data_IF_745568641706
#
_entry.id   IF_745568641706
#
_cell.length_a   1.000
_cell.length_b   1.000
_cell.length_c   1.000
_cell.angle_alpha   90.00
_cell.angle_beta   90.00
_cell.angle_gamma   90.00
#
_symmetry.space_group_name_H-M   'P 1'
#
loop_
_entity.id
_entity.type
_entity.pdbx_description
1 polymer ?
#
# COMPACT_ATOMS: atom_id res chain seq x y z
N UNK A 1 -72.25 -15.49 -38.40
CA UNK A 1 -71.23 -16.43 -39.27
C UNK A 1 -70.42 -16.53 -38.63
N UNK A 2 -70.25 -17.27 -37.27
CA UNK A 2 -68.48 -17.51 -36.74
C UNK A 2 -67.80 -17.81 -37.39
N UNK A 3 -66.61 -18.31 -37.70
CA UNK A 3 -65.34 -18.59 -37.44
C UNK A 3 -63.86 -17.79 -37.31
N UNK A 4 -62.87 -17.85 -36.55
CA UNK A 4 -62.84 -19.23 -36.00
C UNK A 4 -60.78 -18.90 -35.23
N UNK A 5 -60.97 -19.00 -33.88
CA UNK A 5 -59.69 -19.16 -33.41
C UNK A 5 -58.28 -19.02 -33.90
N UNK A 6 -57.36 -18.81 -33.18
CA UNK A 6 -55.94 -19.47 -33.05
C UNK A 6 -54.81 -18.14 -31.95
N UNK A 7 -55.03 -18.98 -30.95
CA UNK A 7 -53.72 -19.55 -30.37
C UNK A 7 -52.01 -17.77 -30.08
N UNK A 8 -52.03 -17.90 -28.82
CA UNK A 8 -51.14 -18.01 -28.24
C UNK A 8 -49.73 -17.05 -28.60
N UNK A 9 -49.34 -16.23 -28.18
CA UNK A 9 -47.84 -15.87 -27.73
C UNK A 9 -47.98 -14.76 -26.74
N UNK A 10 -47.78 -15.68 -24.97
CA UNK A 10 -47.42 -15.56 -24.42
C UNK A 10 -45.58 -14.94 -24.51
N UNK A 11 -45.68 -13.88 -23.95
CA UNK A 11 -44.05 -13.57 -24.18
C UNK A 11 -43.67 -12.86 -22.63
N UNK A 12 -43.14 -13.89 -21.97
CA UNK A 12 -42.68 -13.25 -20.68
C UNK A 12 -42.00 -12.13 -21.04
N UNK A 13 -41.66 -11.18 -20.11
CA UNK A 13 -41.23 -10.01 -19.37
C UNK A 13 -39.99 -10.90 -18.86
N UNK A 14 -38.92 -11.74 -19.67
CA UNK A 14 -37.71 -12.06 -18.11
C UNK A 14 -36.99 -10.78 -17.47
N UNK A 15 -37.41 -10.63 -16.90
CA UNK A 15 -37.08 -9.75 -15.47
C UNK A 15 -35.51 -10.53 -15.67
N UNK A 16 -34.80 -9.49 -16.09
CA UNK A 16 -33.11 -9.81 -15.81
C UNK A 16 -32.97 -9.66 -14.74
N UNK A 17 -32.75 -10.09 -13.90
CA UNK A 17 -32.13 -9.98 -12.27
C UNK A 17 -30.90 -10.22 -12.74
N UNK A 18 -30.27 -9.06 -13.01
CA UNK A 18 -28.89 -8.55 -13.17
C UNK A 18 -28.26 -9.42 -12.04
N UNK A 19 -27.55 -10.61 -11.65
CA UNK A 19 -26.88 -11.19 -10.72
C UNK A 19 -26.22 -10.10 -9.81
N UNK A 20 -26.68 -10.38 -8.56
CA UNK A 20 -26.07 -10.36 -6.80
C UNK A 20 -24.66 -10.84 -7.52
N UNK A 21 -23.67 -11.01 -8.17
CA UNK A 21 -22.29 -10.93 -7.67
C UNK A 21 -21.72 -10.01 -7.31
N UNK A 22 -22.43 -9.55 -5.77
CA UNK A 22 -21.36 -8.60 -5.04
C UNK A 22 -20.58 -9.67 -4.81
N UNK A 23 -19.24 -10.32 -4.89
CA UNK A 23 -18.09 -10.47 -5.47
C UNK A 23 -17.52 -10.22 -4.44
N UNK A 24 -17.57 -10.63 -3.20
CA UNK A 24 -16.77 -10.98 -2.20
C UNK A 24 -15.75 -10.48 -2.65
N UNK A 25 -15.31 -9.45 -3.31
CA UNK A 25 -14.06 -9.18 -4.24
C UNK A 25 -12.73 -8.92 -3.02
N UNK A 26 -12.39 -9.95 -2.78
CA UNK A 26 -10.89 -9.49 -2.30
C UNK A 26 -10.60 -8.54 -0.79
N UNK A 27 -10.82 -8.88 0.38
CA UNK A 27 -9.80 -8.70 1.13
C UNK A 27 -8.91 -9.23 0.37
N UNK A 28 -7.77 -8.58 -0.30
CA UNK A 28 -6.12 -9.36 -0.26
C UNK A 28 -5.43 -9.55 0.42
N UNK A 29 -5.74 -10.23 1.25
CA UNK A 29 -5.01 -11.21 2.04
C UNK A 29 -3.44 -10.37 1.95
N UNK A 30 -2.57 -9.70 3.11
CA UNK A 30 -1.02 -9.67 2.54
C UNK A 30 -0.53 -11.35 2.23
N UNK A 31 0.26 -11.53 1.76
CA UNK A 31 0.86 -12.67 1.63
C UNK A 31 1.79 -13.22 2.93
N UNK A 32 1.30 -14.01 3.36
CA UNK A 32 1.87 -15.07 4.63
C UNK A 32 3.40 -14.49 4.82
N UNK A 33 3.93 -14.89 3.75
CA UNK A 33 5.65 -14.66 4.16
C UNK A 33 5.73 -13.13 4.05
N UNK A 34 5.12 -12.14 3.26
CA UNK A 34 5.11 -10.90 3.05
C UNK A 34 5.01 -10.46 4.30
N UNK A 35 3.78 -10.53 4.81
CA UNK A 35 3.22 -10.46 5.84
C UNK A 35 4.48 -10.38 7.68
N UNK A 36 4.85 -11.85 7.84
CA UNK A 36 5.91 -12.35 8.74
C UNK A 36 7.11 -11.46 8.41
N UNK A 37 7.55 -11.23 7.33
CA UNK A 37 8.61 -10.63 7.64
C UNK A 37 8.67 -8.68 7.49
N UNK A 38 7.48 -8.20 6.90
CA UNK A 38 7.29 -7.29 7.54
C UNK A 38 6.86 -7.05 9.21
N UNK A 39 6.49 -7.51 9.84
CA UNK A 39 6.09 -7.65 11.26
C UNK A 39 7.04 -7.78 12.14
N UNK A 40 8.48 -8.82 11.79
CA UNK A 40 9.50 -9.21 11.95
C UNK A 40 10.44 -8.16 12.80
N UNK A 41 10.38 -6.97 12.21
CA UNK A 41 11.51 -5.92 12.23
C UNK A 41 10.46 -4.46 12.47
N UNK A 42 11.11 -3.98 13.35
CA UNK A 42 11.17 -2.45 13.18
C UNK A 42 12.18 -1.93 11.80
N UNK A 43 11.62 -1.14 11.57
CA UNK A 43 12.16 -0.40 10.16
C UNK A 43 12.85 0.84 10.52
N UNK A 44 14.31 1.07 10.17
CA UNK A 44 14.79 2.62 10.82
C UNK A 44 15.26 2.92 9.00
N UNK A 45 14.89 3.73 8.59
CA UNK A 45 15.52 4.51 7.27
C UNK A 45 17.71 4.59 7.28
N UNK A 46 17.78 3.97 6.08
CA UNK A 46 19.22 4.07 5.58
C UNK A 46 19.23 5.45 4.80
N UNK A 47 20.73 5.85 5.55
CA UNK A 47 21.09 7.00 5.32
C UNK A 47 22.09 6.96 4.49
N UNK A 48 22.85 6.37 4.18
CA UNK A 48 22.97 5.77 2.83
C UNK A 48 23.11 4.53 1.98
N UNK A 49 22.74 4.37 1.28
CA UNK A 49 22.14 2.70 1.32
C UNK A 49 22.48 3.10 -0.10
N UNK A 50 24.21 2.16 -0.54
CA UNK A 50 25.13 1.97 -0.94
C UNK A 50 24.51 0.75 -1.79
N UNK A 51 24.37 1.27 -3.18
CA UNK A 51 23.82 0.25 -4.34
C UNK A 51 24.23 0.99 -5.72
N UNK A 52 23.82 -0.25 -6.76
CA UNK A 52 24.25 -0.31 -8.53
C UNK A 52 23.65 0.49 -8.91
N UNK A 53 22.40 1.50 -9.18
CA UNK A 53 21.34 2.13 -9.73
C UNK A 53 21.34 3.62 -8.90
N UNK A 54 20.75 4.33 -10.16
CA UNK A 54 20.89 6.04 -10.16
C UNK A 54 20.37 6.56 -9.08
N UNK A 55 21.50 7.07 -7.86
CA UNK A 55 21.44 7.66 -7.05
C UNK A 55 20.57 8.76 -6.61
N UNK A 56 20.10 9.81 -7.79
CA UNK A 56 18.99 10.84 -7.76
C UNK A 56 17.54 9.82 -7.70
N UNK A 57 17.34 8.47 -7.91
CA UNK A 57 16.00 8.18 -7.34
C UNK A 57 16.01 7.67 -5.78
N UNK A 58 17.23 7.82 -5.41
CA UNK A 58 17.26 7.12 -3.54
C UNK A 58 16.68 8.16 -2.78
N UNK A 59 15.95 7.89 -1.95
CA UNK A 59 15.42 8.89 -1.17
C UNK A 59 16.20 9.21 0.02
N UNK A 60 17.01 10.20 -0.16
CA UNK A 60 17.84 10.26 1.47
C UNK A 60 17.08 11.14 2.81
N UNK A 61 17.28 10.54 3.74
CA UNK A 61 16.81 10.87 4.87
C UNK A 61 17.17 12.22 5.16
N UNK A 62 16.16 12.97 5.39
CA UNK A 62 16.55 14.10 6.41
C UNK A 62 17.45 14.11 7.83
N UNK A 63 17.81 14.82 8.38
CA UNK A 63 18.65 14.56 9.60
C UNK A 63 17.37 14.08 10.60
N UNK A 64 16.19 15.25 10.78
CA UNK A 64 15.06 14.69 11.22
C UNK A 64 14.31 13.43 11.22
N UNK A 65 14.54 12.67 10.26
CA UNK A 65 14.06 10.92 9.87
C UNK A 65 14.48 10.02 10.07
N UNK A 66 16.08 10.65 10.32
CA UNK A 66 17.33 9.03 10.78
C UNK A 66 16.93 8.46 11.37
N UNK A 67 16.44 8.68 12.48
CA UNK A 67 15.59 8.33 14.04
C UNK A 67 14.28 8.08 13.84
N UNK A 68 13.97 7.87 12.84
CA UNK A 68 12.40 7.62 12.91
C UNK A 68 12.40 6.08 12.92
N UNK A 69 11.79 5.25 13.48
CA UNK A 69 11.11 3.84 13.72
C UNK A 69 9.80 3.54 12.48
N UNK A 70 9.60 2.58 11.98
CA UNK A 70 8.50 2.49 10.96
C UNK A 70 8.26 0.97 11.49
N UNK A 71 7.01 0.37 11.57
CA UNK A 71 6.29 -0.77 11.83
C UNK A 71 5.02 -1.08 10.99
N UNK A 72 5.10 -2.26 10.50
CA UNK A 72 4.11 -2.62 10.06
C UNK A 72 2.71 -3.68 11.13
N UNK A 73 1.58 -3.42 11.47
CA UNK A 73 0.93 -4.49 11.75
C UNK A 73 -0.30 -4.75 10.92
N UNK A 74 -0.61 -6.36 11.46
CA UNK A 74 -1.45 -6.77 10.24
C UNK A 74 -2.57 -7.24 11.37
N UNK A 75 -3.83 -6.86 11.16
CA UNK A 75 -5.52 -7.16 11.88
C UNK A 75 -6.15 -7.47 10.62
N UNK A 76 -7.33 -8.34 11.13
CA UNK A 76 -8.65 -8.79 10.44
C UNK A 76 -9.50 -7.27 10.17
N UNK A 77 -9.22 -6.13 10.65
CA UNK A 77 -9.98 -4.85 10.52
C UNK A 77 -9.30 -3.89 9.72
N UNK A 78 -7.87 -3.74 9.36
CA UNK A 78 -7.17 -3.08 9.01
C UNK A 78 -5.70 -3.26 8.75
N UNK A 79 -4.67 -3.42 8.02
CA UNK A 79 -3.09 -2.81 8.43
C UNK A 79 -3.13 -2.12 8.60
N UNK A 80 -1.94 -1.64 8.98
CA UNK A 80 -1.40 -0.03 9.98
C UNK A 80 -0.06 -0.22 9.57
N UNK A 81 0.92 0.96 9.09
CA UNK A 81 1.78 0.85 8.84
C UNK A 81 2.13 2.38 9.72
N UNK A 82 2.91 2.19 11.15
CA UNK A 82 2.43 3.32 12.10
C UNK A 82 4.18 3.85 12.06
N UNK A 83 4.44 4.92 12.23
CA UNK A 83 5.70 5.94 12.49
C UNK A 83 5.79 5.80 14.17
N UNK A 84 6.97 5.75 14.79
CA UNK A 84 7.53 6.28 15.51
C UNK A 84 8.75 7.32 15.94
N UNK A 85 8.63 8.64 16.02
CA UNK A 85 8.96 9.69 15.28
C UNK A 85 10.39 9.97 16.38
N UNK A 86 11.48 9.84 15.68
CA UNK A 86 12.75 10.41 16.31
C UNK A 86 12.60 11.44 17.35
N UNK A 87 13.71 12.01 17.91
CA UNK A 87 14.08 13.06 18.93
C UNK A 87 13.67 14.34 18.36
N UNK A 88 13.85 14.80 16.89
CA UNK A 88 14.05 15.88 15.93
C UNK A 88 12.92 15.66 14.93
N UNK A 89 11.70 16.59 14.96
CA UNK A 89 10.66 16.58 14.31
C UNK A 89 10.84 17.39 13.21
N UNK A 90 10.59 16.69 11.90
CA UNK A 90 10.56 17.66 10.68
C UNK A 90 9.58 18.65 10.62
N UNK A 91 9.64 20.09 10.11
CA UNK A 91 8.60 21.06 10.61
C UNK A 91 8.05 20.88 8.68
N UNK A 92 6.72 21.17 8.87
CA UNK A 92 5.80 21.38 7.76
C UNK A 92 6.09 21.52 6.36
N UNK A 93 7.20 22.49 6.13
CA UNK A 93 7.90 22.76 4.88
C UNK A 93 8.97 21.73 4.36
N UNK A 94 9.22 20.44 4.82
CA UNK A 94 9.82 19.49 4.42
C UNK A 94 9.17 18.08 3.75
N UNK A 95 10.09 17.88 2.29
CA UNK A 95 9.59 16.91 1.29
C UNK A 95 10.24 15.57 1.94
N UNK A 96 9.84 15.09 2.93
CA UNK A 96 10.38 13.54 3.68
C UNK A 96 9.87 12.73 3.61
N UNK A 97 9.53 11.51 3.41
CA UNK A 97 9.01 9.73 3.35
C UNK A 97 7.65 10.05 4.66
N UNK A 98 7.87 11.00 5.83
CA UNK A 98 7.15 10.70 6.81
C UNK A 98 5.68 11.66 6.43
N UNK A 99 6.30 12.89 6.43
CA UNK A 99 5.79 14.14 5.78
C UNK A 99 4.66 13.44 4.31
N UNK A 100 5.49 13.30 3.71
CA UNK A 100 4.36 12.11 2.26
C UNK A 100 3.36 11.38 2.64
N UNK A 101 3.62 10.08 3.54
CA UNK A 101 2.87 9.20 4.37
C UNK A 101 1.92 9.84 5.55
N UNK A 102 2.44 10.15 6.41
CA UNK A 102 1.41 10.54 7.25
C UNK A 102 0.88 11.51 7.58
N UNK A 103 0.99 12.70 6.79
CA UNK A 103 1.12 14.24 7.13
C UNK A 103 1.31 14.51 8.61
N UNK A 104 0.37 14.88 9.58
CA UNK A 104 0.76 14.98 11.48
C UNK A 104 0.56 13.78 12.09
N UNK A 105 -0.39 12.75 11.16
CA UNK A 105 -0.58 11.37 11.38
C UNK A 105 0.69 10.82 12.20
N UNK A 106 0.46 9.21 13.33
CA UNK A 106 1.37 8.56 13.73
C UNK A 106 1.04 7.42 13.10
N UNK A 107 0.24 7.01 12.25
CA UNK A 107 -0.19 5.59 11.22
C UNK A 107 -0.79 5.87 10.64
N UNK A 108 -0.82 4.98 9.47
CA UNK A 108 -1.99 4.98 7.99
C UNK A 108 -2.41 3.85 7.82
N UNK A 109 -3.56 3.76 7.76
CA UNK A 109 -4.44 2.06 7.20
C UNK A 109 -3.74 2.24 5.85
N UNK A 110 -3.24 0.85 5.06
CA UNK A 110 -3.00 0.18 3.98
C UNK A 110 -3.43 -1.01 3.34
N UNK A 111 -3.78 -0.94 2.41
CA UNK A 111 -3.96 -2.60 1.41
C UNK A 111 -2.76 -2.84 0.67
N UNK A 112 -2.98 -3.92 0.78
CA UNK A 112 -1.73 -4.33 -0.46
C UNK A 112 -2.63 -5.28 -1.90
N UNK A 113 -1.70 -4.88 -2.51
CA UNK A 113 -1.92 -5.68 -4.27
C UNK A 113 -0.47 -6.49 -4.48
N UNK A 114 -1.89 -7.90 -4.38
CA UNK A 114 -0.70 -8.95 -4.58
C UNK A 114 0.18 -9.01 -6.07
N UNK A 115 -1.15 -8.36 -7.13
CA UNK A 115 -0.39 -8.95 -8.72
C UNK A 115 0.59 -7.63 -8.73
N UNK A 116 0.57 -6.14 -8.18
CA UNK A 116 1.33 -5.65 -8.24
C UNK A 116 2.87 -5.63 -7.20
N UNK A 117 2.53 -6.63 -6.12
CA UNK A 117 3.42 -6.50 -5.31
C UNK A 117 3.35 -5.07 -4.38
N UNK A 118 2.13 -4.39 -3.90
CA UNK A 118 2.65 -2.98 -3.41
C UNK A 118 1.51 -2.84 -2.72
N UNK A 119 2.22 -1.56 -1.73
CA UNK A 119 1.30 -1.06 -0.67
C UNK A 119 0.43 0.38 -1.46
N UNK A 120 -0.82 0.77 -1.01
CA UNK A 120 -1.11 1.91 -1.15
C UNK A 120 -1.82 2.23 0.34
N UNK A 121 -1.39 3.52 0.93
CA UNK A 121 -1.85 4.05 1.50
C UNK A 121 -3.45 4.60 1.65
N UNK A 122 -3.98 4.31 3.07
CA UNK A 122 -5.93 5.07 2.88
C UNK A 122 -5.48 6.37 2.47
N UNK A 123 -6.57 6.99 1.55
CA UNK A 123 -6.38 8.40 1.62
C UNK A 123 -5.40 9.25 0.87
N UNK A 124 -4.49 8.41 0.14
CA UNK A 124 -3.43 8.65 -0.71
C UNK A 124 -4.17 9.31 -1.94
N UNK A 125 -3.06 10.17 -3.14
CA UNK A 125 -3.73 9.84 -4.30
C UNK A 125 -3.92 8.56 -5.02
N UNK A 126 -4.85 8.26 -6.08
CA UNK A 126 -5.33 7.24 -7.23
C UNK A 126 -4.04 6.35 -7.43
N UNK A 127 -3.55 7.28 -7.52
CA UNK A 127 -2.34 6.85 -8.70
C UNK A 127 -1.09 6.16 -7.84
N UNK A 128 -1.09 6.48 -7.06
CA UNK A 128 0.21 6.57 -5.57
C UNK A 128 -0.06 5.23 -5.38
N UNK A 129 1.28 4.65 -5.30
CA UNK A 129 0.99 3.14 -4.70
C UNK A 129 2.60 3.10 -4.43
N UNK A 130 3.33 1.80 -3.78
CA UNK A 130 4.69 1.66 -2.95
C UNK A 130 4.82 0.49 -3.78
N UNK A 131 5.56 0.00 -4.01
CA UNK A 131 6.09 -1.30 -4.21
C UNK A 131 7.23 -1.88 -3.61
N UNK A 132 6.71 -3.28 -3.38
CA UNK A 132 7.82 -3.89 -1.86
C UNK A 132 8.33 -4.69 -2.30
N UNK A 133 9.74 -4.38 -2.07
CA UNK A 133 11.16 -5.41 -2.35
C UNK A 133 11.52 -5.38 -0.91
N UNK A 134 11.95 -7.39 -0.63
CA UNK A 134 12.30 -7.47 0.87
C UNK A 134 13.18 -8.60 0.28
N UNK A 135 14.66 -7.96 1.08
CA UNK A 135 15.65 -8.79 0.84
C UNK A 135 16.28 -8.74 2.29
N UNK A 136 15.99 -10.35 2.82
CA UNK A 136 16.05 -10.62 4.68
C UNK A 136 16.16 -9.47 5.49
N UNK A 137 16.44 -8.70 6.14
CA UNK A 137 16.67 -7.21 7.17
C UNK A 137 16.36 -6.05 6.28
N UNK A 138 16.38 -6.08 5.24
CA UNK A 138 16.18 -5.03 4.07
C UNK A 138 14.60 -5.06 3.05
N UNK A 139 14.26 -3.58 3.64
CA UNK A 139 13.12 -3.00 3.07
C UNK A 139 13.62 -1.91 1.79
N UNK A 140 12.74 -2.09 0.94
CA UNK A 140 12.70 -0.50 -0.03
C UNK A 140 11.06 -1.05 -0.68
N UNK A 141 10.86 0.48 -0.38
CA UNK A 141 9.64 0.99 -0.64
C UNK A 141 9.36 2.02 -2.35
N UNK A 142 9.56 1.44 -2.98
CA UNK A 142 9.35 2.09 -4.27
C UNK A 142 8.13 2.77 -4.51
N UNK A 143 8.27 4.37 -4.41
CA UNK A 143 7.09 5.16 -5.07
C UNK A 143 7.02 4.95 -6.68
N UNK A 144 5.58 4.69 -7.01
CA UNK A 144 5.12 4.46 -8.07
C UNK A 144 3.69 5.41 -8.68
N UNK A 145 3.41 6.49 -9.36
CA UNK A 145 2.60 7.14 -9.98
C UNK A 145 2.03 6.16 -11.18
N UNK A 146 1.21 5.54 -11.14
CA UNK A 146 0.38 5.30 -12.94
C UNK A 146 -0.43 6.21 -13.11
N UNK A 147 -0.56 7.30 -13.28
CA UNK A 147 -1.30 8.05 -13.86
C UNK A 147 -0.73 8.34 -15.11
N UNK A 148 -1.73 8.15 -16.12
CA UNK A 148 -1.17 8.45 -17.75
C UNK A 148 -1.06 9.59 -18.13
N UNK A 149 -1.15 10.39 -17.29
CA UNK A 149 -0.91 12.29 -18.17
C UNK A 149 0.55 12.43 -17.63
N UNK A 150 0.66 12.10 -16.10
CA UNK A 150 2.00 12.63 -15.32
C UNK A 150 2.93 11.54 -15.76
N UNK A 151 4.42 11.91 -15.81
CA UNK A 151 5.53 11.57 -15.56
C UNK A 151 6.19 11.61 -14.06
N UNK A 152 5.98 10.98 -13.09
CA UNK A 152 6.77 11.19 -11.75
C UNK A 152 7.62 9.91 -11.98
N UNK A 153 8.93 10.33 -11.56
CA UNK A 153 9.94 9.36 -11.54
C UNK A 153 9.65 8.25 -10.13
N UNK A 154 10.32 7.57 -10.42
CA UNK A 154 10.02 6.50 -8.92
C UNK A 154 10.87 7.04 -7.95
N UNK A 155 10.43 7.16 -6.54
CA UNK A 155 11.76 7.35 -5.44
C UNK A 155 11.69 5.68 -4.63
N UNK A 156 12.73 5.78 -4.59
CA UNK A 156 13.15 4.79 -3.58
C UNK A 156 13.83 5.11 -2.11
N UNK A 157 12.59 4.80 -1.15
CA UNK A 157 12.82 4.56 0.42
C UNK A 157 13.36 3.26 1.03
N UNK A 158 14.43 3.47 1.50
CA UNK A 158 15.76 1.80 1.79
C UNK A 158 15.40 2.12 3.73
N UNK A 159 15.36 1.21 3.88
CA UNK A 159 15.04 0.58 5.15
C UNK A 159 15.90 -0.32 5.73
N UNK A 160 16.27 -0.53 6.79
CA UNK A 160 17.13 -1.44 7.82
C UNK A 160 16.14 -2.04 8.75
N UNK A 161 15.72 -3.32 8.55
CA UNK A 161 15.26 -4.05 10.00
C UNK A 161 15.74 -4.11 11.04
N UNK A 162 15.51 -4.02 12.51
CA UNK A 162 15.60 -4.77 13.19
C UNK A 162 14.85 -5.39 13.88
N UNK A 163 15.65 -6.90 14.72
CA UNK A 163 14.13 -7.91 14.80
C UNK A 163 13.56 -7.32 16.36
N UNK A 164 12.16 -7.13 15.85
CA UNK A 164 11.45 -6.93 17.06
C UNK A 164 11.80 -8.46 18.57
N UNK A 165 12.26 -8.43 19.23
CA UNK A 165 11.87 -9.46 20.62
C UNK A 165 10.98 -10.08 20.13
N UNK A 166 11.24 -11.35 20.24
CA UNK A 166 9.98 -12.14 20.18
C UNK A 166 9.30 -12.22 21.73
N UNK A 167 8.56 -11.29 22.27
CA UNK A 167 7.74 -11.19 23.26
C UNK A 167 7.25 -13.31 23.42
N UNK A 168 7.76 -13.66 24.43
CA UNK A 168 7.40 -15.30 24.54
C UNK A 168 6.53 -15.33 24.72
#
# INVERSE_FOLDING_TARGET
METVMNKLFTRSFAILFLLTSCSKENEVTVPMNVQKQLESFEWSPIVSAKGTTNEQLKHKPKDCEKDNVYTFTFAESANKFTVNRGKELCGDDKLTFESSIFAEGQHRAFTYDKGKKSIKFADSDPYQSYEVQLDGDLLILISRNNNPVVYAAPVEYYFQGKRVASTK
#
